data_IF_843161871695
#
_entry.id   IF_843161871695
#
_cell.length_a   1.000
_cell.length_b   1.000
_cell.length_c   1.000
_cell.angle_alpha   90.00
_cell.angle_beta   90.00
_cell.angle_gamma   90.00
#
_symmetry.space_group_name_H-M   'P 1'
#
loop_
_entity.id
_entity.type
_entity.pdbx_description
1 polymer ?
#
# COMPACT_ATOMS: atom_id res chain seq x y z
N UNK A 1 -20.67 -13.78 -4.63
CA UNK A 1 -21.87 -14.18 -4.42
C UNK A 1 -21.66 -15.61 -4.44
N UNK A 2 -20.72 -16.58 -5.15
CA UNK A 2 -20.38 -17.58 -4.94
C UNK A 2 -19.61 -18.50 -3.42
N UNK A 3 -18.45 -17.50 -3.69
CA UNK A 3 -18.13 -17.36 -2.00
C UNK A 3 -19.14 -17.30 -0.68
N UNK A 4 -19.92 -16.60 -0.95
CA UNK A 4 -21.38 -16.60 0.24
C UNK A 4 -22.26 -17.90 -0.21
N UNK A 5 -22.44 -18.30 -1.20
CA UNK A 5 -23.10 -19.71 -1.64
C UNK A 5 -22.57 -20.74 -0.85
N UNK A 6 -21.28 -20.94 -1.65
CA UNK A 6 -20.79 -22.06 -1.25
C UNK A 6 -20.45 -21.83 0.89
N UNK A 7 -20.24 -20.61 1.37
CA UNK A 7 -20.24 -20.87 2.78
C UNK A 7 -21.43 -21.04 3.65
N UNK A 8 -22.57 -21.13 2.75
CA UNK A 8 -23.89 -21.63 3.36
C UNK A 8 -24.50 -23.08 3.13
N UNK A 9 -23.77 -23.91 2.36
CA UNK A 9 -24.37 -24.64 1.69
C UNK A 9 -23.80 -25.67 1.60
N UNK A 10 -22.37 -25.78 1.62
CA UNK A 10 -21.79 -26.53 1.49
C UNK A 10 -21.06 -26.99 -0.17
N UNK A 11 -21.93 -26.16 -1.09
CA UNK A 11 -21.43 -26.67 -2.11
C UNK A 11 -20.85 -25.86 -2.95
N UNK A 12 -19.87 -26.11 -3.67
CA UNK A 12 -18.73 -25.61 -4.40
C UNK A 12 -19.48 -24.97 -5.81
N UNK A 13 -18.97 -23.83 -5.80
CA UNK A 13 -20.19 -23.04 -6.87
C UNK A 13 -19.04 -22.09 -7.71
N UNK A 14 -18.91 -22.47 -8.77
CA UNK A 14 -18.44 -21.66 -9.85
C UNK A 14 -18.67 -20.36 -9.99
N UNK A 15 -17.61 -19.57 -9.63
CA UNK A 15 -17.78 -17.85 -9.87
C UNK A 15 -18.05 -17.08 -10.97
N UNK A 16 -17.79 -18.04 -12.11
CA UNK A 16 -17.91 -17.29 -13.72
C UNK A 16 -19.42 -17.63 -13.68
N UNK A 17 -20.02 -18.60 -13.17
CA UNK A 17 -21.65 -19.11 -13.52
C UNK A 17 -22.45 -17.28 -13.32
N UNK A 18 -21.96 -16.73 -12.80
CA UNK A 18 -23.03 -15.32 -12.41
C UNK A 18 -22.01 -13.99 -13.15
N UNK A 19 -20.82 -14.41 -14.04
CA UNK A 19 -19.82 -13.39 -14.85
C UNK A 19 -21.31 -12.82 -15.95
N UNK A 20 -22.16 -13.30 -16.63
CA UNK A 20 -23.25 -12.74 -17.72
C UNK A 20 -24.75 -12.78 -17.17
N UNK A 21 -25.17 -12.91 -15.20
CA UNK A 21 -26.16 -13.04 -15.04
C UNK A 21 -26.91 -11.67 -14.82
N UNK A 22 -27.78 -10.49 -15.17
CA UNK A 22 -28.39 -10.08 -14.53
C UNK A 22 -29.30 -10.26 -13.29
N UNK A 23 -28.61 -9.50 -11.84
CA UNK A 23 -29.62 -9.74 -10.94
C UNK A 23 -30.55 -8.82 -10.80
N UNK A 24 -32.05 -9.83 -11.15
CA UNK A 24 -32.91 -9.23 -10.91
C UNK A 24 -33.20 -7.52 -9.94
N UNK A 25 -33.36 -6.23 -10.22
CA UNK A 25 -33.15 -5.40 -9.54
C UNK A 25 -34.01 -5.30 -8.29
N UNK A 26 -34.51 -6.48 -7.90
CA UNK A 26 -35.60 -6.52 -6.51
C UNK A 26 -34.62 -6.94 -5.50
N UNK A 27 -33.72 -8.26 -6.18
CA UNK A 27 -32.12 -8.78 -5.50
C UNK A 27 -30.95 -7.78 -5.03
N UNK A 28 -30.82 -6.40 -5.95
CA UNK A 28 -30.17 -5.52 -5.69
C UNK A 28 -30.36 -4.80 -3.97
N UNK A 29 -29.32 -4.65 -3.17
CA UNK A 29 -29.37 -3.72 -2.27
C UNK A 29 -30.28 -2.36 -2.54
N UNK A 30 -30.92 -2.24 -1.83
CA UNK A 30 -31.91 -0.52 -1.73
C UNK A 30 -30.85 0.23 -0.37
N UNK A 31 -30.36 1.16 -1.07
CA UNK A 31 -29.76 2.20 -0.23
C UNK A 31 -30.96 3.38 -0.06
N UNK A 32 -31.21 3.92 1.62
CA UNK A 32 -31.97 5.08 1.86
C UNK A 32 -31.13 5.70 2.56
N UNK A 33 -31.35 6.96 1.92
CA UNK A 33 -31.13 8.11 3.21
C UNK A 33 -31.88 8.70 3.95
N UNK A 34 -31.86 8.44 5.25
CA UNK A 34 -32.44 9.13 5.88
C UNK A 34 -32.61 10.69 7.20
N UNK A 35 -33.70 10.50 7.48
CA UNK A 35 -33.42 11.88 8.30
C UNK A 35 -32.91 11.75 9.67
N UNK A 36 -32.53 12.76 10.52
CA UNK A 36 -33.08 12.59 12.06
C UNK A 36 -34.58 12.34 12.83
N UNK A 37 -35.17 12.11 12.35
CA UNK A 37 -36.22 11.58 12.48
C UNK A 37 -36.96 9.76 11.98
N UNK A 38 -35.87 10.28 11.25
CA UNK A 38 -35.80 8.31 10.62
C UNK A 38 -37.03 8.17 8.87
N UNK A 39 -36.62 9.49 8.80
CA UNK A 39 -38.25 9.40 7.37
C UNK A 39 -36.75 9.75 5.96
N UNK A 40 -37.30 8.73 4.77
CA UNK A 40 -36.62 8.35 3.81
C UNK A 40 -36.57 9.66 3.31
N UNK A 41 -35.41 10.20 3.28
CA UNK A 41 -35.09 11.66 2.24
C UNK A 41 -35.05 11.24 0.67
N UNK A 42 -34.27 9.92 0.44
CA UNK A 42 -33.67 9.32 -1.11
C UNK A 42 -33.27 8.16 -0.50
N UNK A 43 -34.04 7.48 -2.20
CA UNK A 43 -33.03 6.54 -2.16
C UNK A 43 -33.12 5.43 -3.50
N UNK A 44 -32.37 4.76 -3.44
CA UNK A 44 -31.37 4.17 -4.82
C UNK A 44 -31.29 2.88 -4.79
N UNK A 45 -30.86 2.13 -5.60
CA UNK A 45 -30.44 0.31 -5.49
C UNK A 45 -28.67 0.91 -6.43
N UNK A 46 -28.48 2.09 -6.83
CA UNK A 46 -27.39 2.60 -7.66
C UNK A 46 -26.94 3.62 -6.20
N UNK A 47 -25.58 2.97 -5.44
CA UNK A 47 -25.25 4.30 -4.68
C UNK A 47 -24.66 5.21 -5.42
N UNK A 48 -23.76 5.31 -6.30
CA UNK A 48 -23.09 6.19 -6.95
C UNK A 48 -24.37 7.40 -7.19
N UNK A 49 -25.39 7.31 -7.94
CA UNK A 49 -26.70 7.98 -8.23
C UNK A 49 -27.03 9.06 -7.18
N UNK A 50 -27.31 8.03 -6.11
CA UNK A 50 -27.86 8.26 -4.82
C UNK A 50 -26.96 9.39 -4.04
N UNK A 51 -25.29 9.49 -3.92
CA UNK A 51 -24.44 10.16 -3.95
C UNK A 51 -24.40 10.96 -4.64
N UNK A 52 -24.80 11.29 -5.99
CA UNK A 52 -24.63 12.31 -6.82
C UNK A 52 -25.75 13.41 -7.04
N UNK A 53 -26.86 12.78 -6.47
CA UNK A 53 -27.91 13.71 -6.07
C UNK A 53 -28.15 14.39 -4.66
N UNK A 54 -27.47 13.72 -4.02
CA UNK A 54 -27.34 14.61 -2.79
C UNK A 54 -26.15 14.88 -2.24
N UNK A 55 -25.02 14.75 -3.01
CA UNK A 55 -24.14 15.43 -3.02
C UNK A 55 -23.90 17.14 -2.50
N UNK A 56 -25.37 17.42 -2.87
CA UNK A 56 -25.29 18.91 -2.30
C UNK A 56 -26.32 19.09 -1.02
N UNK A 57 -26.92 17.95 -0.81
CA UNK A 57 -28.20 17.70 0.60
C UNK A 57 -26.88 17.43 1.60
N UNK A 58 -25.40 16.74 1.30
CA UNK A 58 -25.01 16.44 2.54
C UNK A 58 -23.96 16.97 2.15
N UNK A 59 -24.39 18.30 3.41
CA UNK A 59 -23.58 19.32 4.08
C UNK A 59 -22.26 18.59 4.61
N UNK A 60 -21.43 18.70 3.86
CA UNK A 60 -19.68 18.02 3.78
C UNK A 60 -19.87 17.92 5.25
N UNK A 61 -19.70 17.09 6.21
CA UNK A 61 -19.70 17.25 7.67
C UNK A 61 -18.90 18.16 7.82
N UNK A 62 -18.61 19.10 7.86
CA UNK A 62 -18.11 20.17 8.00
C UNK A 62 -17.89 20.42 9.40
N UNK A 63 -16.91 19.31 9.72
CA UNK A 63 -16.29 19.80 11.12
C UNK A 63 -15.63 20.92 11.25
N UNK A 64 -16.09 22.18 11.48
CA UNK A 64 -16.22 23.42 11.83
C UNK A 64 -15.89 23.73 13.27
N UNK A 65 -14.97 22.84 13.34
CA UNK A 65 -14.00 23.41 14.14
C UNK A 65 -12.25 23.90 13.64
N UNK A 66 -12.02 24.73 14.31
CA UNK A 66 -10.89 25.01 14.37
C UNK A 66 -9.87 23.70 14.74
N UNK A 67 -9.18 22.94 14.08
CA UNK A 67 -9.10 21.71 14.13
C UNK A 67 -7.07 21.91 14.85
N UNK A 68 -7.40 21.60 15.84
CA UNK A 68 -5.85 22.12 16.73
C UNK A 68 -5.20 21.02 15.89
N UNK A 69 -3.92 21.67 15.33
CA UNK A 69 -3.03 20.70 15.16
C UNK A 69 -1.92 19.98 15.67
N UNK A 70 -1.56 18.60 15.85
CA UNK A 70 -0.64 18.13 17.11
C UNK A 70 0.71 18.17 16.35
N UNK A 71 2.01 18.05 16.78
CA UNK A 71 3.13 17.74 16.85
C UNK A 71 3.48 16.64 18.08
N UNK A 72 2.97 16.26 19.08
CA UNK A 72 3.27 15.07 19.70
C UNK A 72 1.65 14.74 20.34
N UNK A 73 1.72 13.42 20.72
CA UNK A 73 0.60 12.73 21.40
C UNK A 73 -0.17 13.65 22.65
N UNK A 74 -1.22 14.42 22.78
CA UNK A 74 -1.79 15.21 23.83
C UNK A 74 -1.89 14.27 25.10
N UNK A 75 -1.28 14.72 26.01
CA UNK A 75 -1.35 14.16 27.50
C UNK A 75 -2.79 13.23 27.97
N UNK A 76 -3.10 12.11 28.35
CA UNK A 76 -4.06 11.72 28.94
C UNK A 76 -4.88 11.87 27.93
N UNK A 77 -4.63 11.41 26.57
CA UNK A 77 -5.97 11.13 25.27
C UNK A 77 -5.79 9.56 25.00
N UNK A 78 -6.59 8.93 25.24
CA UNK A 78 -6.58 7.37 24.82
C UNK A 78 -8.40 7.08 23.81
N UNK A 79 -7.71 6.90 22.79
CA UNK A 79 -8.64 6.84 21.59
C UNK A 79 -9.23 5.04 21.65
N UNK A 80 -10.75 5.10 21.53
CA UNK A 80 -11.42 4.23 21.74
C UNK A 80 -11.03 3.17 20.72
N UNK A 81 -10.75 2.05 20.80
CA UNK A 81 -10.69 0.71 19.60
C UNK A 81 -11.92 0.75 18.75
N UNK A 82 -13.27 0.76 19.73
CA UNK A 82 -14.57 0.49 19.07
C UNK A 82 -15.15 2.18 19.74
N UNK A 83 -16.10 2.60 19.13
CA UNK A 83 -16.84 3.52 19.24
C UNK A 83 -18.07 3.91 18.63
N UNK A 84 -19.27 3.65 18.95
CA UNK A 84 -20.69 3.77 18.47
C UNK A 84 -21.18 5.42 18.54
N UNK A 85 -21.51 5.58 17.55
CA UNK A 85 -22.56 7.28 17.78
C UNK A 85 -23.87 7.06 17.05
N UNK A 86 -24.61 7.72 17.72
CA UNK A 86 -25.78 8.16 16.99
C UNK A 86 -26.28 9.14 16.11
N UNK A 87 -25.99 8.76 14.95
CA UNK A 87 -26.59 10.15 14.31
C UNK A 87 -27.38 9.88 13.27
N UNK A 88 -28.73 11.17 13.51
CA UNK A 88 -29.86 10.43 12.52
C UNK A 88 -30.73 9.42 12.75
N UNK A 89 -30.95 9.08 14.20
CA UNK A 89 -31.11 7.80 14.49
C UNK A 89 -30.87 6.68 14.48
N UNK A 90 -29.64 6.76 13.73
CA UNK A 90 -29.16 5.20 13.07
C UNK A 90 -27.94 5.33 14.24
N UNK A 91 -27.47 4.30 14.66
CA UNK A 91 -26.51 3.79 15.58
C UNK A 91 -24.88 3.38 14.55
N UNK A 92 -24.53 4.17 14.42
CA UNK A 92 -23.13 4.02 13.31
C UNK A 92 -21.82 3.91 14.25
N UNK A 93 -20.94 3.33 13.47
CA UNK A 93 -19.25 3.18 13.86
C UNK A 93 -18.94 4.88 13.87
N UNK A 94 -18.28 4.48 14.43
CA UNK A 94 -17.11 5.96 14.71
C UNK A 94 -15.98 6.03 15.61
N UNK A 95 -14.63 6.10 14.76
CA UNK A 95 -13.48 6.30 15.24
C UNK A 95 -12.81 7.54 15.01
N UNK A 96 -12.71 8.15 16.33
CA UNK A 96 -11.44 9.04 16.91
C UNK A 96 -10.17 8.70 16.53
N UNK A 97 -9.55 9.13 15.49
CA UNK A 97 -8.20 8.97 15.07
C UNK A 97 -7.55 10.03 14.49
N UNK A 98 -6.05 10.27 14.52
CA UNK A 98 -5.28 10.92 13.69
C UNK A 98 -5.44 10.77 12.79
N UNK A 99 -5.24 11.87 11.84
CA UNK A 99 -5.44 12.16 10.62
C UNK A 99 -4.01 13.03 10.03
N UNK A 100 -3.77 12.94 8.93
CA UNK A 100 -2.96 14.35 8.19
C UNK A 100 -3.89 14.57 6.92
N UNK A 101 -3.84 15.92 7.26
CA UNK A 101 -4.89 16.98 6.87
C UNK A 101 -4.12 18.35 6.45
N UNK A 102 -3.75 18.96 4.66
CA UNK A 102 -2.90 19.88 4.54
C UNK A 102 -1.14 19.87 5.06
N UNK A 103 -0.65 18.50 5.29
CA UNK A 103 0.47 18.20 6.33
C UNK A 103 0.38 18.09 7.60
N UNK A 104 -0.69 18.90 8.09
CA UNK A 104 -0.46 18.46 9.65
C UNK A 104 -1.58 17.24 10.34
N UNK A 105 -0.74 17.20 11.14
CA UNK A 105 -1.92 16.13 11.95
C UNK A 105 -3.00 16.43 13.04
N UNK A 106 -4.24 16.30 12.32
CA UNK A 106 -5.48 16.76 13.98
C UNK A 106 -6.37 15.31 13.96
N UNK A 107 -7.15 15.73 15.21
CA UNK A 107 -7.88 14.61 15.90
C UNK A 107 -9.16 14.73 14.90
N UNK A 108 -10.04 13.88 14.44
CA UNK A 108 -10.49 13.34 13.41
C UNK A 108 -11.77 12.46 13.84
N UNK A 109 -12.92 11.94 13.17
CA UNK A 109 -13.96 10.54 13.33
C UNK A 109 -14.03 10.75 12.01
N UNK A 110 -13.72 9.06 11.46
CA UNK A 110 -13.61 8.79 11.19
C UNK A 110 -14.75 7.06 10.42
N UNK A 111 -15.48 6.63 9.92
CA UNK A 111 -16.40 5.97 9.99
C UNK A 111 -16.68 4.56 9.68
N UNK A 112 -15.18 4.60 8.38
CA UNK A 112 -14.66 3.14 8.32
C UNK A 112 -13.50 3.03 9.22
N UNK A 113 -13.56 1.63 9.60
CA UNK A 113 -12.14 0.65 10.92
C UNK A 113 -11.08 1.12 9.53
N UNK A 114 -10.99 0.10 8.52
CA UNK A 114 -10.11 0.23 7.64
C UNK A 114 -9.11 1.77 7.66
N UNK A 115 -10.18 2.88 6.97
CA UNK A 115 -9.47 3.71 6.50
C UNK A 115 -9.22 4.77 7.96
N UNK A 116 -9.73 4.34 9.33
CA UNK A 116 -8.98 4.66 10.66
C UNK A 116 -8.16 4.49 10.53
N UNK A 117 -8.14 2.75 10.69
CA UNK A 117 -6.51 2.51 11.17
C UNK A 117 -5.58 3.24 10.11
N UNK A 118 -5.29 3.09 8.15
CA UNK A 118 -4.68 3.32 8.16
C UNK A 118 -4.25 4.49 7.97
N UNK A 119 -4.87 5.75 7.87
CA UNK A 119 -4.95 7.20 8.52
C UNK A 119 -4.15 7.39 9.78
N UNK A 120 -4.31 6.67 10.62
CA UNK A 120 -3.97 6.54 11.90
C UNK A 120 -2.71 6.32 11.94
N UNK A 121 -2.16 5.64 11.26
CA UNK A 121 -0.60 4.44 11.18
C UNK A 121 -0.14 6.09 10.59
N UNK A 122 -0.60 6.44 9.11
CA UNK A 122 0.20 7.75 8.96
C UNK A 122 0.53 9.04 9.41
N UNK A 123 -0.46 9.58 10.49
CA UNK A 123 -0.88 10.57 10.74
C UNK A 123 -0.15 10.53 12.03
N UNK A 124 0.32 8.93 12.94
CA UNK A 124 1.31 8.99 14.19
C UNK A 124 2.59 8.60 13.75
N UNK A 125 2.78 8.23 12.46
CA UNK A 125 4.38 7.95 11.85
C UNK A 125 4.62 9.60 11.79
N UNK A 126 3.51 10.50 11.27
CA UNK A 126 4.20 11.86 11.37
C UNK A 126 4.71 12.29 12.53
N UNK A 127 3.73 12.35 13.62
CA UNK A 127 4.12 12.89 15.20
C UNK A 127 5.18 12.12 15.36
N UNK A 128 5.28 10.80 15.52
CA UNK A 128 7.05 10.37 15.54
C UNK A 128 7.82 10.26 14.70
N UNK A 129 7.79 11.01 13.73
CA UNK A 129 9.16 11.36 12.80
C UNK A 129 9.37 13.17 13.23
N UNK A 130 8.18 13.80 13.59
CA UNK A 130 8.12 15.32 14.23
C UNK A 130 9.14 15.03 15.75
N UNK A 131 8.87 14.43 16.26
CA UNK A 131 9.30 13.61 18.02
C UNK A 131 10.58 13.41 17.52
N UNK A 132 11.01 12.98 16.63
CA UNK A 132 12.78 12.27 16.31
C UNK A 132 13.09 13.28 15.09
N UNK A 133 12.78 14.51 14.85
CA UNK A 133 13.40 15.85 14.02
C UNK A 133 14.74 15.96 14.30
N UNK A 134 15.19 15.76 15.54
CA UNK A 134 16.95 15.78 15.85
C UNK A 134 17.58 15.35 15.30
N UNK A 135 16.89 13.37 15.21
CA UNK A 135 17.98 12.35 14.11
C UNK A 135 17.95 12.42 13.10
N UNK A 136 16.66 13.41 12.38
CA UNK A 136 17.10 13.31 11.06
C UNK A 136 17.79 14.39 10.72
N UNK A 137 17.90 15.34 11.16
CA UNK A 137 18.52 16.60 11.41
C UNK A 137 20.21 16.16 11.20
N UNK A 138 20.43 15.04 11.89
CA UNK A 138 21.70 14.47 12.58
C UNK A 138 21.97 13.70 11.04
N UNK A 139 21.47 12.86 10.55
CA UNK A 139 21.41 11.99 9.81
C UNK A 139 21.51 12.77 8.21
N UNK A 140 21.13 14.44 8.20
CA UNK A 140 21.02 15.16 7.00
C UNK A 140 22.51 15.56 7.37
N UNK A 141 23.08 15.67 8.30
CA UNK A 141 24.37 16.79 8.82
C UNK A 141 25.52 15.85 8.99
N UNK A 142 25.29 14.77 9.23
CA UNK A 142 26.82 13.29 9.71
C UNK A 142 26.36 12.65 8.61
N UNK A 143 25.68 12.07 7.92
CA UNK A 143 25.63 10.99 7.42
C UNK A 143 25.91 11.26 5.72
N UNK A 144 26.45 10.57 4.93
CA UNK A 144 26.33 10.93 3.06
C UNK A 144 25.24 10.11 2.46
N UNK A 145 24.66 9.01 2.88
CA UNK A 145 23.67 7.94 2.00
C UNK A 145 22.31 9.38 2.04
N UNK A 146 21.85 9.62 3.56
CA UNK A 146 20.61 9.96 3.81
C UNK A 146 20.37 11.15 2.42
N UNK A 147 20.98 12.37 2.75
CA UNK A 147 20.97 13.91 2.21
C UNK A 147 20.66 13.11 0.27
N UNK A 148 22.14 11.71 0.06
CA UNK A 148 21.92 11.49 -1.33
C UNK A 148 20.85 10.83 -1.63
N UNK A 149 20.21 10.01 -0.85
CA UNK A 149 18.55 9.59 -1.27
C UNK A 149 17.67 10.33 -0.90
N UNK A 150 17.25 11.95 -0.28
CA UNK A 150 16.59 12.36 -0.32
C UNK A 150 16.36 12.57 -1.62
N UNK A 151 17.73 13.97 -2.31
CA UNK A 151 17.62 14.20 -3.64
C UNK A 151 17.43 13.48 -4.80
N UNK A 152 17.59 12.11 -4.77
CA UNK A 152 17.63 10.96 -5.82
C UNK A 152 15.76 10.25 -6.01
N UNK A 153 15.17 10.89 -4.66
CA UNK A 153 14.05 10.42 -4.11
C UNK A 153 12.67 11.06 -4.76
N UNK A 154 13.09 12.35 -3.75
CA UNK A 154 12.38 13.49 -3.20
C UNK A 154 12.53 14.68 -4.46
N UNK A 155 11.09 15.09 -4.95
CA UNK A 155 11.12 16.33 -5.31
C UNK A 155 10.54 17.55 -5.19
N UNK A 156 10.53 17.35 -3.44
CA UNK A 156 10.00 18.41 -2.98
C UNK A 156 9.73 18.14 -1.37
N UNK A 157 9.30 18.98 -0.39
CA UNK A 157 9.32 18.39 1.27
C UNK A 157 8.23 17.48 1.75
N UNK A 158 7.17 17.63 0.64
CA UNK A 158 6.11 16.75 1.18
C UNK A 158 6.79 15.33 1.07
N UNK A 159 7.20 14.96 -0.07
CA UNK A 159 8.21 13.71 -0.28
C UNK A 159 8.81 13.03 0.66
N UNK A 160 10.09 14.37 1.13
CA UNK A 160 10.88 13.85 2.50
C UNK A 160 9.93 13.43 3.98
N UNK A 161 8.59 14.32 3.70
CA UNK A 161 7.99 14.16 4.65
C UNK A 161 7.83 12.10 4.91
N UNK A 162 7.45 11.94 3.61
CA UNK A 162 6.45 10.74 2.96
C UNK A 162 7.66 9.69 3.58
N UNK A 163 8.91 9.82 3.12
CA UNK A 163 10.16 8.87 3.24
C UNK A 163 11.18 8.79 4.33
N UNK A 164 10.37 10.39 5.54
CA UNK A 164 10.55 10.14 7.16
C UNK A 164 9.53 9.11 7.32
N UNK A 165 8.46 9.41 6.83
CA UNK A 165 7.20 8.04 7.74
C UNK A 165 7.63 7.51 7.43
N UNK A 166 7.95 6.60 6.47
CA UNK A 166 8.04 5.54 5.83
C UNK A 166 9.42 5.03 6.40
N UNK A 167 10.27 5.63 6.88
CA UNK A 167 11.25 4.93 8.25
C UNK A 167 10.93 4.56 9.40
N UNK A 168 9.98 5.78 9.90
CA UNK A 168 9.66 5.45 11.40
C UNK A 168 8.43 4.35 11.47
N UNK A 169 8.26 4.29 10.10
CA UNK A 169 7.09 3.13 10.20
C UNK A 169 7.62 1.30 10.02
N UNK A 170 8.94 1.83 9.56
CA UNK A 170 10.13 0.32 9.32
C UNK A 170 10.58 0.21 10.61
N UNK A 171 10.29 0.58 11.63
CA UNK A 171 10.57 0.79 13.19
C UNK A 171 9.93 0.14 13.99
N UNK A 172 8.77 0.13 13.50
CA UNK A 172 7.22 -0.07 14.64
C UNK A 172 7.25 -1.59 14.41
N UNK A 173 6.09 -2.71 15.13
CA UNK A 173 6.24 -3.40 14.51
C UNK A 173 4.83 -3.30 13.61
N UNK A 174 4.86 -4.22 12.43
CA UNK A 174 3.91 -4.65 11.53
C UNK A 174 2.40 -4.60 12.47
N UNK A 175 1.74 -3.86 12.09
CA UNK A 175 -0.05 -3.92 12.13
C UNK A 175 0.10 -3.06 13.59
N UNK A 176 0.97 -2.38 14.02
CA UNK A 176 0.88 -2.07 15.81
C UNK A 176 -0.14 -1.09 15.82
N UNK A 177 -1.39 -0.74 16.37
CA UNK A 177 -2.35 0.77 16.12
C UNK A 177 -2.01 1.19 17.67
N UNK A 178 -1.61 2.54 17.50
CA UNK A 178 -0.89 3.24 18.38
C UNK A 178 -2.31 4.06 18.84
N UNK A 179 -2.86 3.87 19.65
CA UNK A 179 -4.23 4.69 20.12
C UNK A 179 -4.31 5.08 21.96
N UNK A 180 -2.91 5.12 22.01
CA UNK A 180 -2.67 5.77 23.63
C UNK A 180 -1.70 6.78 23.91
N UNK A 181 -1.44 7.22 24.91
CA UNK A 181 -0.45 8.32 25.42
C UNK A 181 0.92 7.14 25.41
N UNK A 182 0.92 5.93 26.30
CA UNK A 182 1.95 5.04 26.89
C UNK A 182 2.26 4.40 25.51
N UNK A 183 1.10 3.93 24.49
CA UNK A 183 1.54 2.93 23.56
C UNK A 183 2.67 4.06 22.57
N UNK A 184 2.04 5.16 22.34
CA UNK A 184 3.08 6.38 21.65
C UNK A 184 4.29 6.54 22.44
N UNK A 185 4.52 6.57 23.74
CA UNK A 185 5.66 6.74 24.22
C UNK A 185 6.50 5.46 24.14
N UNK A 186 6.25 4.20 24.02
CA UNK A 186 6.76 3.27 24.08
C UNK A 186 7.34 3.21 22.39
N UNK A 187 6.31 3.59 21.57
CA UNK A 187 6.84 3.36 20.27
C UNK A 187 7.89 4.33 19.70
N UNK A 188 7.42 5.62 20.23
CA UNK A 188 8.44 6.65 20.11
C UNK A 188 9.87 6.30 20.45
N UNK A 189 10.36 5.69 21.62
CA UNK A 189 11.26 4.86 22.35
C UNK A 189 12.19 4.05 21.25
N UNK A 190 11.17 2.77 21.04
CA UNK A 190 11.57 1.90 19.94
C UNK A 190 12.05 2.65 18.24
N UNK A 191 11.51 3.81 18.02
CA UNK A 191 11.98 4.23 16.96
C UNK A 191 13.07 5.06 17.38
N UNK A 192 13.39 5.83 18.05
CA UNK A 192 14.33 6.32 18.75
C UNK A 192 15.82 5.58 18.81
N UNK A 193 15.67 4.15 19.05
CA UNK A 193 16.25 3.58 19.05
C UNK A 193 16.87 2.68 17.63
N UNK A 194 15.90 2.63 16.57
CA UNK A 194 15.92 1.96 15.38
C UNK A 194 16.33 3.06 14.38
N UNK A 195 15.80 4.49 14.76
CA UNK A 195 15.81 4.74 13.32
C UNK A 195 16.91 5.68 12.98
N UNK A 196 18.24 5.56 13.49
CA UNK A 196 19.60 5.92 13.00
C UNK A 196 20.04 4.62 11.72
N UNK A 197 19.84 3.93 12.45
CA UNK A 197 20.62 2.32 11.58
C UNK A 197 19.07 2.36 10.45
N UNK A 198 18.15 2.35 10.56
CA UNK A 198 17.34 2.22 9.28
C UNK A 198 17.03 3.47 8.35
N UNK A 199 17.59 4.10 8.82
CA UNK A 199 17.44 5.35 7.93
C UNK A 199 18.74 5.44 6.99
N UNK A 200 19.91 4.94 7.67
CA UNK A 200 21.11 4.72 6.77
C UNK A 200 21.14 3.43 6.21
N UNK A 201 20.19 2.56 6.65
CA UNK A 201 20.21 1.24 4.99
C UNK A 201 18.90 1.52 4.28
N UNK A 202 17.97 2.39 4.93
CA UNK A 202 17.34 2.15 3.51
C UNK A 202 17.84 3.30 2.64
N UNK A 203 18.18 4.75 2.85
CA UNK A 203 19.20 5.22 1.86
C UNK A 203 20.23 4.84 1.74
N UNK A 204 20.96 4.12 2.19
CA UNK A 204 21.86 3.68 0.64
C UNK A 204 21.19 2.56 -0.43
N UNK A 205 20.23 1.94 0.08
CA UNK A 205 19.53 0.77 -1.08
C UNK A 205 18.68 1.93 -1.78
N UNK A 206 18.26 2.67 -1.73
CA UNK A 206 17.23 3.44 -2.15
C UNK A 206 18.35 4.63 -3.31
N UNK A 207 19.76 5.01 -3.00
CA UNK A 207 20.11 5.65 -3.53
C UNK A 207 20.69 4.78 -4.58
N UNK A 208 21.14 3.66 -4.04
CA UNK A 208 21.82 2.44 -5.38
C UNK A 208 20.65 2.03 -6.13
N UNK A 209 19.69 1.86 -6.04
CA UNK A 209 18.49 1.46 -6.60
C UNK A 209 17.84 2.65 -7.33
N UNK A 210 17.96 4.24 -7.18
CA UNK A 210 17.75 4.91 -8.03
C UNK A 210 18.51 5.08 -8.97
N UNK A 211 20.22 4.86 -8.73
CA UNK A 211 20.97 5.25 -10.02
C UNK A 211 20.82 3.65 -11.15
N UNK A 212 20.82 2.75 -10.17
CA UNK A 212 20.17 1.40 -11.36
C UNK A 212 18.89 1.92 -12.29
N UNK A 213 18.13 2.35 -11.76
CA UNK A 213 16.68 2.85 -12.62
C UNK A 213 17.17 3.46 -13.58
N UNK A 214 17.69 4.88 -13.78
CA UNK A 214 18.62 5.49 -14.33
C UNK A 214 19.38 4.94 -15.66
N UNK A 215 19.73 4.49 -15.13
CA UNK A 215 21.21 3.39 -16.15
C UNK A 215 20.06 2.13 -16.76
N UNK A 216 19.20 1.62 -15.96
CA UNK A 216 18.47 0.68 -16.79
C UNK A 216 17.37 1.64 -18.21
N UNK A 217 16.61 2.31 -17.76
CA UNK A 217 16.13 3.12 -18.51
C UNK A 217 16.55 3.32 -19.83
N UNK A 218 18.03 3.58 -19.31
CA UNK A 218 18.81 3.69 -20.64
C UNK A 218 19.14 3.03 -21.68
N UNK A 219 19.54 1.73 -21.27
CA UNK A 219 20.27 0.75 -21.84
C UNK A 219 18.89 -0.01 -22.07
N UNK A 220 17.67 0.08 -21.46
CA UNK A 220 16.18 -0.61 -22.13
C UNK A 220 15.68 0.37 -23.46
N UNK A 221 16.52 1.25 -23.16
CA UNK A 221 15.74 2.53 -24.69
C UNK A 221 16.79 2.59 -25.66
N UNK A 222 17.04 1.66 -25.30
CA UNK A 222 18.03 1.52 -26.69
C UNK A 222 17.75 0.37 -28.26
N UNK A 223 18.60 0.48 -29.05
CA UNK A 223 18.46 -0.18 -30.43
C UNK A 223 18.39 -1.88 -30.18
N UNK A 224 17.14 -2.40 -29.98
CA UNK A 224 17.46 -4.05 -30.01
C UNK A 224 16.80 -5.19 -30.50
N UNK A 225 17.73 -6.21 -31.32
CA UNK A 225 17.18 -7.15 -32.10
C UNK A 225 15.71 -7.34 -31.86
N UNK A 226 14.70 -7.60 -32.82
CA UNK A 226 13.09 -7.97 -33.04
C UNK A 226 12.97 -8.92 -31.49
N UNK A 227 13.58 -9.71 -31.53
CA UNK A 227 13.42 -11.00 -30.88
C UNK A 227 13.65 -10.49 -29.38
N UNK A 228 14.11 -9.10 -29.25
CA UNK A 228 13.98 -8.85 -27.77
C UNK A 228 12.98 -7.81 -27.10
N UNK A 229 12.07 -7.45 -28.35
CA UNK A 229 10.95 -6.41 -28.46
C UNK A 229 10.67 -6.86 -27.14
N UNK A 230 9.86 -8.08 -26.92
CA UNK A 230 9.17 -8.38 -25.92
C UNK A 230 9.45 -8.52 -24.44
N UNK A 231 10.99 -9.12 -24.16
CA UNK A 231 11.17 -9.07 -22.88
C UNK A 231 11.38 -7.98 -22.25
N UNK A 232 11.91 -7.15 -23.63
CA UNK A 232 12.63 -5.32 -22.92
C UNK A 232 11.34 -4.82 -22.77
N UNK A 233 10.45 -4.74 -23.60
CA UNK A 233 8.77 -4.17 -22.77
C UNK A 233 9.00 -4.54 -21.61
N UNK A 234 8.79 -5.83 -21.23
CA UNK A 234 8.25 -6.39 -20.34
C UNK A 234 9.30 -5.80 -18.71
N UNK A 235 10.88 -5.93 -19.29
CA UNK A 235 11.58 -4.81 -18.37
C UNK A 235 11.14 -3.27 -17.77
N UNK A 236 10.86 -2.96 -18.80
CA UNK A 236 10.72 -1.66 -18.82
C UNK A 236 9.30 -1.46 -17.88
N UNK A 237 8.15 -2.39 -18.17
CA UNK A 237 6.74 -1.89 -17.24
C UNK A 237 7.27 -2.39 -16.20
N UNK A 238 8.06 -3.76 -15.88
CA UNK A 238 8.74 -3.99 -14.58
C UNK A 238 9.33 -3.10 -13.50
N UNK A 239 10.41 -2.54 -13.80
CA UNK A 239 11.03 -1.43 -13.74
C UNK A 239 10.33 0.49 -13.58
N UNK A 240 9.37 0.51 -14.35
CA UNK A 240 8.52 1.32 -14.42
C UNK A 240 7.71 0.91 -12.88
N UNK A 241 6.77 -0.31 -12.80
CA UNK A 241 6.01 -0.60 -11.75
C UNK A 241 6.85 -0.06 -10.49
N UNK A 242 7.96 -0.58 -10.26
CA UNK A 242 8.94 -0.59 -9.17
C UNK A 242 9.02 0.74 -8.55
N UNK A 243 9.38 1.69 -9.55
CA UNK A 243 10.21 2.98 -9.30
C UNK A 243 9.35 4.60 -9.48
N UNK A 244 8.26 4.16 -10.21
CA UNK A 244 7.77 5.72 -10.80
C UNK A 244 7.34 6.19 -9.21
N UNK A 245 6.58 5.68 -8.34
CA UNK A 245 5.98 6.78 -6.59
C UNK A 245 6.41 5.32 -5.80
N UNK A 246 8.04 4.95 -5.56
CA UNK A 246 8.49 4.16 -4.55
C UNK A 246 7.65 4.35 -3.21
N UNK A 247 8.02 5.48 -2.95
CA UNK A 247 7.10 6.26 -1.44
C UNK A 247 5.45 6.21 -1.58
N UNK A 248 4.80 5.88 -2.67
CA UNK A 248 3.22 5.33 -2.46
C UNK A 248 3.06 3.80 -2.51
N UNK A 249 4.01 3.66 -3.46
CA UNK A 249 3.46 1.98 -3.77
C UNK A 249 4.57 0.80 -3.26
N UNK A 250 5.33 1.57 -2.53
CA UNK A 250 6.26 0.26 -1.55
C UNK A 250 6.17 0.45 -0.15
N UNK A 251 5.97 -0.82 0.46
CA UNK A 251 5.66 -0.71 1.90
C UNK A 251 7.32 -0.07 2.86
N UNK A 252 6.92 0.20 3.52
CA UNK A 252 8.08 0.14 4.49
C UNK A 252 9.31 -0.67 4.84
N UNK A 253 8.90 -1.89 4.43
CA UNK A 253 10.12 -2.98 5.02
C UNK A 253 10.53 -3.58 3.57
N UNK A 254 10.03 -3.34 2.49
CA UNK A 254 10.64 -3.42 1.34
C UNK A 254 11.20 -2.34 0.33
N UNK A 255 11.27 -1.26 0.96
CA UNK A 255 11.91 0.01 0.77
C UNK A 255 13.78 -0.63 0.51
N UNK A 256 14.53 -1.51 1.11
CA UNK A 256 15.33 -1.79 1.40
C UNK A 256 15.57 -2.70 0.38
N UNK A 257 14.75 -3.53 -0.54
CA UNK A 257 14.63 -4.56 -1.15
C UNK A 257 14.83 -4.45 -2.86
N UNK A 258 14.68 -3.09 -2.90
CA UNK A 258 14.32 -2.27 -4.30
C UNK A 258 15.60 -2.39 -5.51
N UNK A 259 16.60 -2.30 -4.78
CA UNK A 259 17.97 -2.23 -5.23
C UNK A 259 18.24 -3.91 -5.58
N UNK A 260 17.59 -4.39 -5.06
CA UNK A 260 18.02 -5.52 -5.59
C UNK A 260 17.13 -6.72 -6.47
N UNK A 261 16.04 -6.01 -6.60
CA UNK A 261 14.89 -6.07 -7.64
C UNK A 261 15.51 -5.49 -8.62
N UNK A 262 15.89 -4.45 -9.16
CA UNK A 262 16.71 -3.61 -10.17
C UNK A 262 18.03 -4.32 -10.40
N UNK A 263 18.53 -4.90 -9.48
CA UNK A 263 19.80 -5.21 -9.89
C UNK A 263 19.33 -6.93 -10.57
N UNK A 264 18.53 -7.44 -10.11
CA UNK A 264 17.98 -9.10 -10.95
C UNK A 264 17.48 -8.56 -12.61
N UNK A 265 16.86 -7.27 -12.71
CA UNK A 265 16.42 -6.96 -14.49
C UNK A 265 17.89 -6.50 -15.01
N UNK A 266 18.97 -5.95 -14.58
CA UNK A 266 20.33 -5.79 -14.95
C UNK A 266 20.66 -7.31 -15.41
N UNK A 267 20.74 -8.15 -14.91
CA UNK A 267 21.10 -9.28 -14.87
C UNK A 267 20.54 -10.56 -15.78
N UNK A 268 18.85 -10.35 -15.63
CA UNK A 268 18.11 -10.80 -16.80
C UNK A 268 18.52 -9.79 -18.33
N UNK A 269 18.69 -8.73 -18.36
CA UNK A 269 19.50 -8.10 -19.58
C UNK A 269 21.00 -8.48 -20.05
N UNK A 270 21.41 -8.97 -19.29
CA UNK A 270 22.65 -9.23 -19.54
C UNK A 270 22.78 -10.96 -19.82
N UNK A 271 21.86 -11.71 -19.45
CA UNK A 271 21.61 -12.80 -19.96
C UNK A 271 20.92 -13.24 -20.82
N UNK A 272 20.34 -12.22 -21.47
CA UNK A 272 19.35 -12.28 -22.25
C UNK A 272 19.32 -12.96 -23.40
N UNK A 273 20.81 -12.65 -24.31
CA UNK A 273 21.07 -13.66 -25.47
C UNK A 273 21.16 -14.83 -25.59
N UNK A 274 21.74 -15.56 -24.22
CA UNK A 274 21.82 -16.94 -23.97
C UNK A 274 20.79 -17.94 -23.75
N UNK A 275 19.43 -17.05 -23.07
CA UNK A 275 18.76 -17.43 -22.11
C UNK A 275 17.20 -17.49 -22.79
N UNK A 276 17.29 -16.62 -23.67
CA UNK A 276 15.81 -16.37 -24.87
C UNK A 276 14.56 -16.92 -24.84
N UNK A 277 14.89 -18.49 -24.92
CA UNK A 277 13.91 -19.08 -24.72
C UNK A 277 13.19 -19.51 -23.50
N UNK A 278 14.28 -19.31 -22.38
CA UNK A 278 14.04 -19.69 -20.92
C UNK A 278 13.77 -18.62 -20.45
N UNK A 279 14.14 -17.08 -20.79
CA UNK A 279 13.12 -15.92 -20.41
C UNK A 279 12.11 -15.94 -20.52
N UNK A 280 11.56 -16.09 -21.87
CA UNK A 280 9.85 -16.26 -22.18
C UNK A 280 9.02 -17.28 -21.49
N UNK A 281 9.68 -18.39 -20.86
CA UNK A 281 9.32 -19.74 -20.42
C UNK A 281 8.77 -18.77 -18.75
N UNK A 282 9.88 -18.31 -17.94
CA UNK A 282 9.81 -17.17 -17.32
C UNK A 282 8.66 -16.65 -17.10
N UNK A 283 8.99 -15.63 -18.14
CA UNK A 283 8.23 -14.65 -17.60
C UNK A 283 6.49 -14.53 -18.18
N UNK A 284 6.35 -15.56 -18.62
CA UNK A 284 4.93 -16.49 -18.66
C UNK A 284 4.42 -16.82 -17.32
N UNK A 285 4.84 -17.35 -16.77
CA UNK A 285 5.04 -18.09 -15.74
C UNK A 285 4.51 -16.47 -14.46
N UNK A 286 5.85 -15.70 -14.45
CA UNK A 286 5.33 -14.45 -13.82
C UNK A 286 4.54 -13.72 -14.42
N UNK A 287 3.90 -13.63 -15.61
CA UNK A 287 2.50 -13.11 -16.15
C UNK A 287 1.43 -13.61 -15.40
N UNK A 288 1.66 -14.84 -15.55
CA UNK A 288 0.21 -15.60 -15.12
C UNK A 288 0.01 -15.25 -13.52
N UNK A 289 0.80 -15.35 -12.63
CA UNK A 289 0.62 -15.06 -11.46
C UNK A 289 0.40 -13.69 -11.15
N UNK A 290 0.92 -12.64 -11.82
CA UNK A 290 0.37 -11.23 -11.94
C UNK A 290 -0.95 -10.97 -12.48
N UNK A 291 -1.18 -11.21 -13.31
CA UNK A 291 -2.65 -11.92 -13.74
C UNK A 291 -3.57 -12.17 -12.82
N UNK A 292 -3.50 -13.22 -12.19
CA UNK A 292 -4.16 -14.04 -11.45
C UNK A 292 -4.31 -12.98 -9.68
N UNK A 293 -3.42 -12.78 -9.24
CA UNK A 293 -2.96 -11.38 -8.55
C UNK A 293 -4.26 -10.24 -8.77
N UNK A 294 -4.06 -9.24 -9.77
CA UNK A 294 -4.67 -7.92 -10.53
C UNK A 294 -6.31 -8.52 -10.63
N UNK A 295 -6.59 -9.54 -10.97
CA UNK A 295 -8.36 -10.12 -10.68
C UNK A 295 -8.71 -9.82 -8.80
N UNK A 296 -7.70 -9.86 -8.36
CA UNK A 296 -7.80 -10.14 -6.93
C UNK A 296 -7.78 -8.10 -6.00
N UNK A 297 -7.05 -7.92 -6.80
CA UNK A 297 -6.58 -6.38 -6.63
C UNK A 297 -7.05 -5.40 -7.70
N UNK A 298 -8.15 -5.15 -8.01
CA UNK A 298 -8.51 -4.13 -8.96
C UNK A 298 -7.94 -3.12 -9.23
N UNK A 299 -7.09 -2.09 -8.20
CA UNK A 299 -6.11 -1.23 -8.01
C UNK A 299 -5.08 -1.27 -8.22
N UNK A 300 -4.46 -2.47 -8.39
CA UNK A 300 -3.11 -2.74 -8.51
C UNK A 300 -2.00 -1.94 -9.20
N UNK A 301 -0.59 -1.70 -8.98
CA UNK A 301 -0.37 -1.75 -7.80
C UNK A 301 -0.32 -0.66 -6.58
N UNK A 302 -1.16 -0.08 -6.80
CA UNK A 302 -2.06 1.17 -5.83
C UNK A 302 -3.07 1.23 -4.95
N UNK A 303 -2.99 1.72 -3.82
CA UNK A 303 -3.50 1.70 -2.61
C UNK A 303 -3.59 0.38 -1.30
N UNK A 304 -2.06 -0.55 -1.44
CA UNK A 304 -1.46 -1.17 -0.99
C UNK A 304 -1.99 -1.41 0.70
N UNK A 305 -2.10 0.02 1.35
CA UNK A 305 -2.63 0.61 2.49
C UNK A 305 -3.53 0.09 2.76
N UNK A 306 -4.97 -0.06 1.54
CA UNK A 306 -5.82 -0.18 1.47
C UNK A 306 -6.22 -1.80 0.94
N UNK A 307 -5.23 -2.49 0.85
CA UNK A 307 -5.39 -4.19 0.15
C UNK A 307 -5.37 -4.58 1.51
N UNK A 308 -5.77 -6.31 1.36
CA UNK A 308 -5.33 -7.30 2.15
C UNK A 308 -4.06 -7.43 2.51
N UNK A 309 -3.73 -7.89 3.58
CA UNK A 309 -2.15 -7.74 3.35
C UNK A 309 -1.67 -9.15 3.05
N UNK A 310 -2.46 -10.20 3.17
CA UNK A 310 -1.77 -11.24 2.53
C UNK A 310 -1.69 -11.20 0.35
N UNK A 311 -2.75 -10.18 -0.18
CA UNK A 311 -1.98 -9.71 -1.64
C UNK A 311 -1.07 -9.00 -1.73
N UNK A 312 -0.84 -8.22 -0.86
CA UNK A 312 0.44 -7.39 -0.53
C UNK A 312 1.46 -8.43 -0.51
N UNK A 313 1.02 -9.37 0.92
CA UNK A 313 2.07 -9.99 0.29
C UNK A 313 3.04 -10.50 -0.48
N UNK A 314 1.80 -11.50 -1.08
CA UNK A 314 2.01 -12.21 -2.58
C UNK A 314 2.54 -10.97 -3.80
N UNK A 315 2.20 -10.06 -3.51
CA UNK A 315 2.76 -9.11 -5.01
C UNK A 315 4.24 -9.16 -4.64
N UNK A 316 4.88 -8.92 -3.34
CA UNK A 316 6.26 -8.84 -3.17
C UNK A 316 6.88 -10.28 -3.26
N UNK A 317 6.38 -11.33 -2.81
CA UNK A 317 6.84 -12.78 -3.14
C UNK A 317 6.81 -13.10 -4.98
N UNK A 318 6.19 -12.20 -5.78
CA UNK A 318 6.20 -12.35 -6.90
C UNK A 318 7.50 -12.12 -7.50
N UNK A 319 7.79 -10.52 -7.30
CA UNK A 319 8.94 -9.81 -7.10
C UNK A 319 10.43 -10.73 -6.86
N UNK A 320 10.23 -11.74 -5.60
CA UNK A 320 11.39 -12.67 -5.19
C UNK A 320 11.06 -13.81 -5.61
N UNK A 321 10.15 -13.93 -6.90
CA UNK A 321 9.90 -14.86 -8.07
C UNK A 321 10.57 -14.86 -9.05
N UNK A 322 10.78 -13.18 -8.98
CA UNK A 322 11.41 -13.06 -10.83
C UNK A 322 13.17 -12.47 -10.37
N UNK A 323 13.23 -13.06 -8.39
CA UNK A 323 14.37 -13.14 -8.55
C UNK A 323 15.20 -14.34 -8.65
N UNK A 324 14.32 -14.74 -7.90
CA UNK A 324 14.80 -16.93 -8.38
C UNK A 324 15.05 -17.15 -9.86
N UNK A 325 14.15 -16.58 -10.74
CA UNK A 325 14.14 -16.55 -12.19
C UNK A 325 15.36 -16.10 -13.00
N UNK A 326 15.21 -14.80 -12.47
CA UNK A 326 16.16 -14.02 -13.13
C UNK A 326 17.84 -13.85 -13.07
N UNK A 327 17.72 -14.12 -11.44
CA UNK A 327 19.18 -13.39 -11.04
C UNK A 327 19.24 -14.52 -9.60
N UNK A 328 19.71 -15.72 -10.00
CA UNK A 328 19.63 -16.83 -8.92
C UNK A 328 20.82 -16.74 -7.96
N UNK A 329 21.65 -15.50 -8.30
CA UNK A 329 23.17 -15.28 -7.43
C UNK A 329 22.68 -14.61 -6.25
N UNK A 330 21.59 -14.04 -6.39
CA UNK A 330 21.42 -12.43 -5.58
C UNK A 330 20.77 -12.88 -4.37
N UNK A 331 20.11 -14.63 -4.02
CA UNK A 331 19.16 -15.37 -3.11
C UNK A 331 17.90 -14.29 -3.06
N UNK A 332 16.85 -15.31 -2.19
CA UNK A 332 15.66 -14.45 -2.20
C UNK A 332 15.64 -14.17 -0.49
N UNK A 333 14.48 -13.18 -0.49
CA UNK A 333 14.30 -12.82 0.96
C UNK A 333 13.30 -13.99 1.50
N UNK A 334 12.28 -14.28 0.67
CA UNK A 334 11.17 -14.82 1.16
C UNK A 334 11.42 -16.68 0.10
N UNK A 335 11.11 -17.95 0.75
CA UNK A 335 11.01 -19.61 0.38
C UNK A 335 9.99 -19.19 -0.75
N UNK A 336 9.92 -18.86 -2.22
CA UNK A 336 9.03 -18.86 -3.40
C UNK A 336 9.10 -19.48 -4.23
N UNK A 337 8.27 -20.15 -4.96
CA UNK A 337 8.39 -20.73 -6.34
C UNK A 337 7.24 -20.28 -7.31
N UNK A 338 7.23 -21.10 -8.67
CA UNK A 338 5.60 -20.83 -9.28
C UNK A 338 4.11 -21.70 -8.56
N UNK A 339 4.41 -22.75 -8.18
CA UNK A 339 3.20 -23.79 -7.49
C UNK A 339 3.21 -23.35 -6.13
N UNK A 340 3.60 -22.97 -5.34
CA UNK A 340 3.52 -21.98 -4.08
C UNK A 340 3.11 -20.44 -4.05
N UNK A 341 3.46 -20.12 -5.45
CA UNK A 341 2.45 -18.45 -5.26
C UNK A 341 0.94 -18.91 -5.96
N UNK A 342 0.73 -19.62 -6.98
CA UNK A 342 -0.40 -20.20 -7.87
C UNK A 342 -1.34 -20.77 -6.81
N UNK A 343 -0.87 -21.65 -5.81
CA UNK A 343 -1.58 -22.13 -4.86
C UNK A 343 -2.14 -21.08 -3.99
N UNK A 344 -1.32 -20.72 -3.21
CA UNK A 344 -1.77 -19.12 -2.64
C UNK A 344 -2.42 -18.34 -3.03
N UNK A 345 -2.47 -17.85 -4.47
CA UNK A 345 -3.68 -16.87 -4.96
C UNK A 345 -5.09 -17.87 -5.12
N UNK A 346 -4.89 -19.32 -5.04
CA UNK A 346 -6.23 -20.09 -5.30
C UNK A 346 -6.32 -20.41 -4.46
N UNK A 347 -6.12 -20.44 -3.35
CA UNK A 347 -6.58 -20.35 -1.73
C UNK A 347 -7.17 -19.52 -1.42
N UNK A 348 -6.65 -17.85 -1.50
CA UNK A 348 -7.20 -17.04 -1.59
C UNK A 348 -8.67 -16.43 -2.27
N UNK A 349 -8.86 -16.97 -3.32
CA UNK A 349 -9.90 -16.79 -4.12
C UNK A 349 -10.83 -17.80 -3.85
N UNK A 350 -10.46 -19.10 -2.27
CA UNK A 350 -11.60 -19.85 -2.29
C UNK A 350 -12.09 -19.35 -0.59
N UNK A 351 -11.43 -18.75 -0.08
CA UNK A 351 -11.80 -17.90 1.08
C UNK A 351 -12.53 -16.77 1.30
#
# INVERSE_FOLDING_TARGET
>A
VARCVTKRTGVSVDARFWTDKQIDPRFKLRVEVIDSDGLVIDSDRDLAKLQDRLSEQVSKVRLTNAQESYTDWPVELDLARDASTVLGGIEMKKFQRFLLQDDEVVLSSVFDPKDAAVRNQEAVAQLLAVRSADLFQFLKTKDKAYPRALIALCSNEIDQYKFNRLIVLSCLEAREEILSETQFVDAKKRVRERLIDQAIRVSVSLESAMTRFRSLKQRLGGKVPVSWLSPINAMKSHVQALCDAPLNNTPPDRLIDLDRYLQAVEQRLEKLQSRLLLDAQWQKDVEELESDLKILWPTYPNDWRYQDHQLVDLRWQIEEFRVLCFAQSLKTRDKVSYKRLSTALREYRQL
#
